data_IF_825473332325
#
_entry.id   IF_825473332325
#
_cell.length_a   1.000
_cell.length_b   1.000
_cell.length_c   1.000
_cell.angle_alpha   90.00
_cell.angle_beta   90.00
_cell.angle_gamma   90.00
#
_symmetry.space_group_name_H-M   'P 1'
#
loop_
_entity.id
_entity.type
_entity.pdbx_description
1 polymer ?
#
# COMPACT_ATOMS: atom_id res chain seq x y z
N UNK A 1 -0.31 -12.96 -8.32
CA UNK A 1 0.31 -13.32 -7.37
C UNK A 1 0.26 -14.89 -6.65
N UNK A 2 1.39 -15.59 -7.14
CA UNK A 2 1.88 -17.20 -6.78
C UNK A 2 1.53 -17.53 -4.93
N UNK A 3 2.71 -16.53 -4.55
CA UNK A 3 2.35 -16.64 -3.00
C UNK A 3 1.03 -16.79 -1.98
N UNK A 4 0.26 -17.23 -1.76
CA UNK A 4 -0.84 -16.92 -0.52
C UNK A 4 -0.73 -15.83 0.08
N UNK A 5 0.21 -15.43 0.91
CA UNK A 5 0.26 -14.40 1.77
C UNK A 5 -0.02 -12.96 0.49
N UNK A 6 1.10 -12.98 -0.27
CA UNK A 6 0.59 -11.85 -1.34
C UNK A 6 -0.54 -12.23 -2.38
N UNK A 7 -0.92 -13.14 -2.41
CA UNK A 7 -2.60 -12.95 -2.80
C UNK A 7 -3.82 -12.30 -1.71
N UNK A 8 -3.21 -12.15 -0.15
CA UNK A 8 -4.01 -12.12 0.51
C UNK A 8 -3.75 -10.58 1.04
N UNK A 9 -3.05 -9.89 1.02
CA UNK A 9 -2.53 -8.59 0.94
C UNK A 9 -3.33 -7.66 -0.12
N UNK A 10 -3.25 -8.16 -1.27
CA UNK A 10 -3.91 -7.52 -2.31
C UNK A 10 -5.67 -7.45 -2.19
N UNK A 11 -6.24 -8.66 -1.38
CA UNK A 11 -7.43 -8.79 -1.57
C UNK A 11 -7.61 -7.76 -0.26
N UNK A 12 -6.91 -7.92 0.68
CA UNK A 12 -7.09 -6.72 2.06
C UNK A 12 -7.23 -5.05 1.59
N UNK A 13 -6.38 -4.84 0.56
CA UNK A 13 -6.17 -3.92 -0.17
C UNK A 13 -7.36 -3.26 -0.76
N UNK A 14 -7.43 -4.37 -1.23
CA UNK A 14 -8.52 -3.99 -2.80
C UNK A 14 -10.13 -4.01 -1.13
N UNK A 15 -10.29 -4.18 -0.32
CA UNK A 15 -11.10 -3.78 0.90
C UNK A 15 -10.85 -2.58 0.91
N UNK A 16 -9.83 -2.29 1.52
CA UNK A 16 -9.49 -1.41 2.81
C UNK A 16 -9.57 0.30 1.29
N UNK A 17 -9.09 0.16 -0.12
CA UNK A 17 -9.58 0.99 -0.71
C UNK A 17 -10.98 1.04 -1.02
N UNK A 18 -11.98 0.15 -1.34
CA UNK A 18 -13.18 0.62 -0.99
C UNK A 18 -14.23 1.58 0.71
N UNK A 19 -13.45 0.63 1.24
CA UNK A 19 -13.96 1.16 2.47
C UNK A 19 -13.38 2.74 2.76
N UNK A 20 -12.05 3.07 2.44
CA UNK A 20 -12.03 4.22 2.46
C UNK A 20 -12.50 5.71 1.23
N UNK A 21 -12.84 4.66 0.03
CA UNK A 21 -13.22 5.40 -1.01
C UNK A 21 -14.38 5.76 -0.30
N UNK A 22 -15.64 5.03 -0.34
CA UNK A 22 -16.46 4.88 0.68
C UNK A 22 -16.50 6.15 1.84
N UNK A 23 -15.77 5.82 2.93
CA UNK A 23 -15.75 6.98 3.69
C UNK A 23 -15.63 8.48 3.28
N UNK A 24 -14.76 8.79 1.65
CA UNK A 24 -14.78 10.11 1.23
C UNK A 24 -15.72 10.51 0.91
N UNK A 25 -16.69 9.83 -0.15
CA UNK A 25 -17.38 9.81 -0.99
C UNK A 25 -18.73 10.27 -0.47
N UNK A 26 -19.07 9.91 1.35
CA UNK A 26 -19.51 9.97 1.72
C UNK A 26 -20.03 11.11 2.98
N UNK A 27 -18.74 11.66 3.24
CA UNK A 27 -18.12 12.71 4.18
C UNK A 27 -18.07 12.65 4.99
N UNK A 28 -17.62 11.15 5.76
CA UNK A 28 -17.16 10.59 6.78
C UNK A 28 -15.65 10.51 6.70
N UNK A 29 -15.13 11.42 6.76
CA UNK A 29 -13.37 11.36 6.95
C UNK A 29 -13.06 10.65 8.19
N UNK A 30 -13.49 10.52 9.19
CA UNK A 30 -13.12 9.80 10.27
C UNK A 30 -13.08 8.44 10.06
N UNK A 31 -13.95 7.42 9.27
CA UNK A 31 -14.52 5.81 9.13
C UNK A 31 -13.46 6.03 8.04
N UNK A 32 -12.96 6.86 6.80
CA UNK A 32 -12.36 6.80 6.15
C UNK A 32 -10.54 6.24 6.78
N UNK A 33 -10.33 7.22 7.88
CA UNK A 33 -9.16 7.60 8.43
C UNK A 33 -9.17 6.34 9.45
N UNK A 34 -9.95 5.75 9.61
CA UNK A 34 -10.18 4.81 10.79
C UNK A 34 -10.09 3.24 9.66
N UNK A 35 -10.39 3.43 8.57
CA UNK A 35 -10.12 2.18 7.66
C UNK A 35 -9.10 2.10 6.68
N UNK A 36 -8.22 3.44 6.82
CA UNK A 36 -6.86 3.51 6.44
C UNK A 36 -5.79 3.06 7.69
N UNK A 37 -5.97 3.46 8.60
CA UNK A 37 -5.32 3.28 9.87
C UNK A 37 -5.07 1.56 10.13
N UNK A 38 -6.13 0.99 9.88
CA UNK A 38 -6.59 -0.53 10.27
C UNK A 38 -6.05 -1.15 8.86
N UNK A 39 -5.49 -0.77 8.14
CA UNK A 39 -4.94 -1.49 6.94
C UNK A 39 -3.73 -1.61 7.02
N UNK A 40 -3.35 -0.09 6.96
CA UNK A 40 -1.66 0.04 7.15
C UNK A 40 -1.29 -0.56 8.40
N UNK A 41 -1.49 -0.02 9.43
CA UNK A 41 -0.74 -0.72 10.83
C UNK A 41 -1.05 -2.52 11.26
N UNK A 42 -2.32 -2.64 11.49
CA UNK A 42 -2.62 -3.65 11.75
C UNK A 42 -2.52 -5.04 10.67
N UNK A 43 -2.79 -4.80 9.81
CA UNK A 43 -2.56 -5.69 8.56
C UNK A 43 -1.51 -5.71 7.74
N UNK A 44 -1.31 -4.67 7.07
CA UNK A 44 0.67 -4.37 6.17
C UNK A 44 1.36 -4.34 7.42
N UNK A 45 1.61 -3.52 8.19
CA UNK A 45 2.55 -3.73 8.80
C UNK A 45 2.81 -4.62 9.94
N UNK A 46 1.94 -4.91 11.00
CA UNK A 46 1.95 -6.03 12.13
C UNK A 46 1.65 -7.29 11.59
N UNK A 47 1.47 -7.29 10.45
CA UNK A 47 1.34 -8.94 9.60
C UNK A 47 1.79 -9.55 8.42
N UNK A 48 1.53 -8.59 7.48
CA UNK A 48 2.23 -8.75 5.99
C UNK A 48 3.77 -8.62 6.17
N UNK A 49 4.19 -7.58 6.83
CA UNK A 49 5.73 -7.33 6.27
C UNK A 49 6.33 -8.75 7.39
N UNK A 50 5.67 -8.72 8.53
CA UNK A 50 6.26 -9.99 9.87
C UNK A 50 6.45 -11.44 9.03
N UNK A 51 5.01 -11.48 8.13
CA UNK A 51 4.99 -12.78 7.54
C UNK A 51 5.33 -13.41 6.13
N UNK A 52 6.21 -12.18 5.40
CA UNK A 52 7.16 -11.93 4.52
C UNK A 52 8.59 -12.13 5.19
N UNK A 53 9.46 -11.78 6.55
CA UNK A 53 10.34 -12.26 7.03
C UNK A 53 10.73 -13.67 6.28
N UNK A 54 10.32 -14.79 6.36
CA UNK A 54 10.76 -16.08 6.71
C UNK A 54 11.02 -16.27 5.20
N UNK A 55 10.48 -15.48 4.10
CA UNK A 55 10.77 -15.45 2.36
C UNK A 55 12.12 -15.04 2.18
N UNK A 56 12.25 -13.72 2.75
CA UNK A 56 13.08 -12.65 2.37
C UNK A 56 14.29 -13.50 2.85
N UNK A 57 14.18 -14.44 4.02
CA UNK A 57 15.03 -14.88 4.64
C UNK A 57 15.65 -16.74 4.06
N UNK A 58 14.49 -17.15 3.23
CA UNK A 58 14.72 -18.21 2.55
C UNK A 58 15.82 -18.42 1.22
N UNK A 59 15.66 -19.07 0.73
CA UNK A 59 16.92 -19.57 -0.75
C UNK A 59 15.58 -19.15 -1.80
N UNK A 60 14.81 -19.47 -1.97
CA UNK A 60 13.67 -18.96 -3.30
C UNK A 60 13.75 -17.81 -3.67
N UNK A 61 14.41 -16.96 -4.71
CA UNK A 61 14.56 -16.30 -5.27
C UNK A 61 13.14 -15.41 -6.33
N UNK A 62 12.95 -16.85 -6.38
CA UNK A 62 11.01 -16.48 -7.04
C UNK A 62 10.49 -15.65 -6.19
N UNK A 63 10.55 -16.49 -4.98
CA UNK A 63 9.62 -15.95 -4.11
C UNK A 63 9.88 -14.64 -3.58
N UNK A 64 11.12 -14.04 -3.25
CA UNK A 64 11.73 -13.23 -2.71
C UNK A 64 11.30 -12.00 -4.19
N UNK A 65 11.50 -12.28 -4.93
CA UNK A 65 11.06 -11.15 -6.22
C UNK A 65 10.05 -11.15 -5.92
N UNK A 66 9.14 -11.77 -6.59
CA UNK A 66 7.41 -12.01 -6.23
C UNK A 66 6.79 -11.30 -4.91
N UNK A 67 7.30 -11.16 -3.56
CA UNK A 67 7.31 -10.64 -2.59
C UNK A 67 7.44 -9.04 -2.73
N UNK A 68 8.99 -8.59 -3.11
CA UNK A 68 9.44 -7.32 -3.56
C UNK A 68 8.36 -6.50 -3.91
N UNK A 69 7.49 -7.36 -5.24
CA UNK A 69 7.16 -6.56 -6.29
C UNK A 69 5.65 -6.17 -5.68
N UNK A 70 5.38 -7.03 -4.68
CA UNK A 70 4.39 -7.38 -3.88
C UNK A 70 3.88 -5.76 -2.65
N UNK A 71 5.17 -5.68 -2.35
CA UNK A 71 4.88 -4.65 -1.26
C UNK A 71 5.35 -3.57 -1.83
N UNK A 72 5.93 -3.65 -3.03
CA UNK A 72 5.94 -1.87 -3.70
C UNK A 72 4.77 -1.54 -4.42
N UNK A 73 4.20 -2.42 -4.89
CA UNK A 73 2.85 -2.35 -5.73
C UNK A 73 1.68 -1.54 -4.25
N UNK A 74 1.66 -2.85 -3.00
CA UNK A 74 0.84 -2.22 -1.94
C UNK A 74 1.20 -0.72 -1.49
N UNK A 75 2.53 -0.66 -1.29
CA UNK A 75 2.77 0.57 -0.86
C UNK A 75 2.18 1.51 -1.27
N UNK A 76 2.54 1.38 -2.68
CA UNK A 76 2.52 2.83 -3.65
C UNK A 76 0.74 3.23 -3.62
N UNK A 77 -0.15 2.03 -3.55
CA UNK A 77 -1.49 2.40 -3.58
C UNK A 77 -1.86 2.79 -2.02
N UNK A 78 -0.89 2.15 -0.94
CA UNK A 78 -1.36 3.31 0.38
C UNK A 78 -1.12 4.40 0.56
N UNK A 79 -0.04 5.24 -0.22
CA UNK A 79 0.42 6.49 -0.29
C UNK A 79 -0.89 6.96 -1.17
N UNK A 80 -0.80 6.30 -2.14
CA UNK A 80 -2.39 7.38 -2.37
C UNK A 80 -3.44 7.32 -1.70
N UNK A 81 -4.11 6.17 -0.69
CA UNK A 81 -5.09 6.41 -0.08
C UNK A 81 -5.18 7.23 0.66
N UNK A 82 -3.73 7.03 1.52
CA UNK A 82 -3.55 8.32 2.47
C UNK A 82 -3.54 9.44 2.40
N UNK A 83 -3.18 9.91 1.17
CA UNK A 83 -2.56 11.11 0.83
C UNK A 83 -3.94 12.21 0.44
N UNK A 84 -4.97 11.83 0.96
CA UNK A 84 -5.95 13.15 1.38
C UNK A 84 -6.14 13.24 2.64
N UNK A 85 -5.47 12.54 3.50
CA UNK A 85 -5.53 12.95 5.16
C UNK A 85 -4.15 13.61 5.54
N UNK A 86 -2.69 12.86 5.23
CA UNK A 86 -1.27 12.93 5.45
C UNK A 86 -1.00 13.53 3.70
N UNK A 87 -1.01 14.41 3.54
CA UNK A 87 -0.54 15.00 1.80
C UNK A 87 1.15 15.14 1.71
N UNK A 88 1.35 15.89 2.86
CA UNK A 88 2.86 16.26 2.94
C UNK A 88 3.82 14.89 3.34
N UNK A 89 3.34 14.22 3.99
CA UNK A 89 4.33 13.07 4.28
C UNK A 89 3.62 11.78 3.24
N UNK A 90 2.54 11.48 2.84
CA UNK A 90 2.65 10.74 1.21
C UNK A 90 3.51 10.95 0.47
N UNK A 91 3.74 12.50 -0.04
CA UNK A 91 3.76 13.18 -1.20
C UNK A 91 5.62 13.16 -0.90
N UNK A 92 6.35 13.25 0.61
CA UNK A 92 7.94 12.78 0.77
C UNK A 92 8.62 11.29 0.58
N UNK A 93 7.49 10.44 0.84
CA UNK A 93 7.67 9.17 0.54
C UNK A 93 7.56 8.78 -0.63
N UNK A 94 6.59 9.16 -1.59
CA UNK A 94 6.21 8.94 -2.78
C UNK A 94 7.21 9.14 -3.68
N UNK A 95 8.03 10.32 -3.24
CA UNK A 95 9.08 10.98 -3.90
C UNK A 95 10.68 9.90 -3.69
N UNK A 96 10.63 9.55 -2.56
CA UNK A 96 11.84 8.43 -1.95
C UNK A 96 11.16 7.21 -2.71
N UNK A 97 10.45 6.74 -2.94
CA UNK A 97 10.48 5.09 -3.03
C UNK A 97 10.24 4.96 -4.85
N UNK A 98 10.47 6.46 -5.33
CA UNK A 98 10.74 5.94 -6.91
C UNK A 98 11.95 5.08 -7.52
N UNK A 99 12.66 4.55 -6.69
CA UNK A 99 13.97 4.09 -7.33
C UNK A 99 14.98 4.69 -7.07
N UNK A 100 16.43 4.10 -6.98
CA UNK A 100 17.58 4.77 -7.20
C UNK A 100 17.68 5.85 -8.38
N UNK A 101 18.08 6.72 -8.66
CA UNK A 101 18.45 7.82 -9.80
C UNK A 101 17.26 8.09 -10.75
N UNK A 102 16.07 7.33 -10.43
CA UNK A 102 15.08 7.99 -10.94
C UNK A 102 14.00 9.00 -10.36
N UNK A 103 13.01 9.67 -11.46
CA UNK A 103 12.03 10.49 -10.65
C UNK A 103 10.16 9.86 -11.30
N UNK A 104 9.53 10.12 -10.11
CA UNK A 104 8.02 10.15 -10.55
C UNK A 104 7.50 11.04 -11.56
N UNK A 105 7.00 10.55 -12.76
CA UNK A 105 6.36 11.28 -13.62
C UNK A 105 5.70 12.79 -13.29
N UNK A 106 4.90 12.98 -11.97
CA UNK A 106 3.91 13.30 -11.47
C UNK A 106 3.71 13.15 -9.71
N UNK A 107 3.87 14.25 -8.99
CA UNK A 107 2.87 14.42 -7.90
C UNK A 107 2.07 13.39 -7.29
N UNK A 108 2.10 12.87 -6.65
CA UNK A 108 1.18 11.68 -5.62
C UNK A 108 -0.35 12.54 -5.61
N UNK A 109 -0.41 13.65 -5.77
CA UNK A 109 -1.45 14.47 -5.65
C UNK A 109 -2.20 14.54 -7.31
N UNK A 110 -1.32 14.30 -8.21
CA UNK A 110 -2.19 13.95 -9.77
C UNK A 110 -1.94 12.57 -9.97
N UNK A 111 -1.84 11.85 -9.19
CA UNK A 111 -1.74 10.19 -9.32
C UNK A 111 -3.23 9.52 -9.31
N UNK A 112 -3.92 8.49 -10.11
CA UNK A 112 -4.87 8.37 -9.76
C UNK A 112 -5.19 7.64 -8.94
N UNK A 113 -6.40 7.63 -8.75
CA UNK A 113 -7.36 7.18 -7.53
C UNK A 113 -6.98 5.60 -7.67
N UNK A 114 -6.97 4.62 -6.43
CA UNK A 114 -6.58 3.53 -6.73
C UNK A 114 -8.37 2.91 -6.73
N UNK A 115 -8.04 2.04 -8.06
CA UNK A 115 -9.74 1.73 -8.55
C UNK A 115 -8.88 0.28 -8.05
N UNK A 116 -10.38 -0.89 -7.26
CA UNK A 116 -10.39 -2.21 -6.75
C UNK A 116 -10.88 -3.27 -7.62
#
# INVERSE_FOLDING_TARGET
AKLAVNRWILTELTRAAREITDGITSYRFNEAATAAYRFVWNLFCDWYLELLKPVFMGADEAAKAESRACVAFVLDEIYKLLHPMMPFMTEELWAETSGEGKERPSLLCHAAWPSP
#
